data_IF_427718544096
#
_entry.id   IF_427718544096
#
_cell.length_a   1.000
_cell.length_b   1.000
_cell.length_c   1.000
_cell.angle_alpha   90.00
_cell.angle_beta   90.00
_cell.angle_gamma   90.00
#
_symmetry.space_group_name_H-M   'P 1'
#
loop_
_entity.id
_entity.type
_entity.pdbx_description
1 polymer ?
#
# COMPACT_ATOMS: atom_id res chain seq x y z
N UNK A 1 23.85 62.26 25.58
CA UNK A 1 24.03 61.48 24.37
C UNK A 1 23.42 59.82 24.85
N UNK A 2 22.73 59.57 23.94
CA UNK A 2 21.97 57.70 23.56
C UNK A 2 22.16 57.75 22.32
N UNK A 3 23.06 56.80 21.63
CA UNK A 3 22.91 56.10 20.36
C UNK A 3 24.18 54.80 20.88
N UNK A 4 23.37 53.72 21.77
CA UNK A 4 23.95 52.34 21.56
C UNK A 4 23.31 51.76 22.02
N UNK A 5 21.68 51.59 22.20
CA UNK A 5 21.16 50.56 22.20
C UNK A 5 20.21 49.32 21.14
N UNK A 6 20.50 49.71 20.18
CA UNK A 6 19.20 49.29 18.78
C UNK A 6 20.08 48.12 17.86
N UNK A 7 20.54 47.50 18.04
CA UNK A 7 21.76 46.48 17.77
C UNK A 7 21.78 45.00 17.56
N UNK A 8 21.17 45.18 19.17
CA UNK A 8 21.21 43.63 19.84
C UNK A 8 19.69 42.47 19.40
N UNK A 9 18.67 43.44 18.80
CA UNK A 9 17.56 42.77 18.77
C UNK A 9 16.92 41.82 17.54
N UNK A 10 18.08 41.86 16.41
CA UNK A 10 18.26 41.72 14.75
C UNK A 10 18.34 39.39 15.09
N UNK A 11 19.91 39.55 15.87
CA UNK A 11 19.88 37.63 15.47
C UNK A 11 18.93 36.80 15.78
N UNK A 12 17.91 36.78 16.17
CA UNK A 12 16.91 35.67 17.39
C UNK A 12 15.79 35.58 15.89
N UNK A 13 15.21 35.99 14.62
CA UNK A 13 14.32 35.89 13.85
C UNK A 13 15.12 34.85 12.77
N UNK A 14 16.15 34.16 12.57
CA UNK A 14 16.72 33.15 11.82
C UNK A 14 16.91 31.74 12.38
N UNK A 15 15.88 31.44 13.91
CA UNK A 15 15.68 30.15 14.06
C UNK A 15 14.32 29.97 13.38
N UNK A 16 14.25 29.78 11.92
CA UNK A 16 13.45 29.35 11.01
C UNK A 16 13.46 28.51 10.48
N UNK A 17 12.43 27.67 10.62
CA UNK A 17 12.07 26.04 10.17
C UNK A 17 13.10 24.91 10.71
N UNK A 18 13.44 24.91 12.01
CA UNK A 18 13.83 23.69 12.60
C UNK A 18 12.58 22.59 12.04
N UNK A 19 13.35 21.91 11.44
CA UNK A 19 12.86 20.40 11.28
C UNK A 19 12.54 19.44 12.17
N UNK A 20 12.78 19.98 13.23
CA UNK A 20 12.63 18.95 14.49
C UNK A 20 10.82 19.33 15.16
N UNK A 21 10.27 19.92 14.62
CA UNK A 21 8.62 20.35 15.06
C UNK A 21 7.85 18.89 14.44
N UNK A 22 8.27 18.20 13.03
CA UNK A 22 7.47 17.41 12.48
C UNK A 22 7.27 16.21 13.38
N UNK A 23 6.23 15.75 13.57
CA UNK A 23 5.75 14.99 15.56
C UNK A 23 6.22 12.79 14.79
N UNK A 24 6.42 12.80 13.50
CA UNK A 24 7.22 11.79 12.40
C UNK A 24 8.76 12.08 11.92
N UNK A 25 9.58 11.31 12.17
CA UNK A 25 10.95 11.35 11.89
C UNK A 25 11.23 10.06 10.68
N UNK A 26 11.76 10.36 9.89
CA UNK A 26 12.35 9.46 8.97
C UNK A 26 13.54 9.38 8.84
N UNK A 27 14.69 10.23 9.78
CA UNK A 27 16.23 10.23 9.11
C UNK A 27 16.41 8.79 9.39
N UNK A 28 16.39 7.91 9.46
CA UNK A 28 16.40 6.47 9.76
C UNK A 28 15.55 5.37 8.97
N UNK A 29 16.23 4.31 8.26
CA UNK A 29 14.94 3.46 7.62
C UNK A 29 14.22 3.19 8.55
N UNK A 30 14.48 2.24 10.07
CA UNK A 30 13.82 2.06 11.00
C UNK A 30 12.88 3.13 11.79
N UNK A 31 13.14 4.46 11.31
CA UNK A 31 12.76 5.46 12.16
C UNK A 31 11.45 5.37 10.89
N UNK A 32 11.98 5.55 9.92
CA UNK A 32 10.48 5.61 9.05
C UNK A 32 9.67 4.56 9.37
N UNK A 33 9.83 3.20 9.80
CA UNK A 33 8.91 2.44 9.43
C UNK A 33 8.47 2.44 11.18
N UNK A 34 8.50 3.21 12.00
CA UNK A 34 8.58 3.70 13.63
C UNK A 34 7.39 4.25 13.31
N UNK A 35 7.24 5.52 12.36
CA UNK A 35 6.66 6.43 12.29
C UNK A 35 5.55 6.40 11.29
N UNK A 36 5.48 5.17 10.64
CA UNK A 36 4.83 4.64 9.88
C UNK A 36 3.71 3.62 10.82
N UNK A 37 3.93 2.76 11.62
CA UNK A 37 3.31 2.38 12.72
C UNK A 37 2.74 3.32 14.03
N UNK A 38 3.48 4.38 14.07
CA UNK A 38 2.81 5.35 14.77
C UNK A 38 1.99 6.63 14.02
N UNK A 39 1.76 6.27 13.14
CA UNK A 39 0.65 6.94 12.32
C UNK A 39 -0.31 6.43 12.51
N UNK A 40 -0.13 4.57 12.11
CA UNK A 40 -1.03 4.11 12.13
C UNK A 40 -2.14 3.80 13.23
N UNK A 41 -1.17 3.62 14.60
CA UNK A 41 -1.86 3.54 15.76
C UNK A 41 -2.43 4.67 16.45
N UNK A 42 -2.00 5.91 15.96
CA UNK A 42 -2.49 7.19 16.64
C UNK A 42 -3.40 7.79 15.61
N UNK A 43 -3.90 6.45 14.68
CA UNK A 43 -5.05 6.72 14.03
C UNK A 43 -5.05 7.89 12.93
N UNK A 44 -4.00 8.23 12.14
CA UNK A 44 -3.53 9.12 11.17
C UNK A 44 -3.19 8.10 10.39
N UNK A 45 -3.94 7.27 9.53
CA UNK A 45 -3.29 6.51 8.31
C UNK A 45 -3.28 7.77 7.14
N UNK A 46 -4.15 8.52 6.94
CA UNK A 46 -4.16 9.76 6.06
C UNK A 46 -2.44 10.38 5.69
N UNK A 47 -1.61 9.93 6.81
CA UNK A 47 -0.21 10.64 6.42
C UNK A 47 0.90 9.48 5.90
N UNK A 48 0.19 8.27 6.18
CA UNK A 48 0.92 7.36 5.49
C UNK A 48 1.48 7.72 4.21
N UNK A 49 1.22 8.40 3.51
CA UNK A 49 1.55 8.80 2.17
C UNK A 49 2.57 10.32 2.03
N UNK A 50 2.63 10.39 3.01
CA UNK A 50 3.81 11.39 3.55
C UNK A 50 5.53 10.71 3.60
N UNK A 51 5.45 9.39 3.95
CA UNK A 51 6.35 8.46 3.78
C UNK A 51 6.53 7.94 2.54
N UNK A 52 5.86 7.97 1.88
CA UNK A 52 5.79 7.46 0.14
C UNK A 52 6.58 8.08 -0.58
N UNK A 53 7.21 7.92 -1.36
CA UNK A 53 8.08 9.02 -2.29
C UNK A 53 7.66 9.00 -3.65
N UNK A 54 7.06 10.61 -3.97
CA UNK A 54 6.48 10.79 -5.42
C UNK A 54 7.68 10.92 -6.09
N UNK A 55 7.35 11.16 -7.48
CA UNK A 55 8.39 11.58 -8.55
C UNK A 55 8.11 12.81 -8.92
N UNK A 56 6.80 12.95 -8.96
CA UNK A 56 6.76 14.86 -9.16
C UNK A 56 5.28 14.90 -8.53
N UNK A 57 4.88 16.27 -9.14
CA UNK A 57 3.64 16.98 -7.79
C UNK A 57 2.01 16.24 -8.45
N UNK A 58 2.44 15.63 -9.29
CA UNK A 58 0.79 14.96 -9.79
C UNK A 58 0.97 13.96 -9.09
N UNK A 59 1.69 12.82 -8.91
CA UNK A 59 2.22 11.30 -8.26
C UNK A 59 1.20 11.63 -6.65
N UNK A 60 2.40 12.63 -6.21
CA UNK A 60 1.88 13.74 -5.04
C UNK A 60 0.30 13.92 -4.19
N UNK A 61 -0.11 14.69 -5.59
CA UNK A 61 -1.41 15.04 -5.55
C UNK A 61 -2.43 13.54 -5.00
N UNK A 62 -2.23 12.58 -6.00
CA UNK A 62 -2.72 11.45 -5.91
C UNK A 62 -2.43 10.77 -4.93
N UNK A 63 -1.20 10.00 -4.28
CA UNK A 63 -1.07 9.80 -3.47
C UNK A 63 -1.76 10.78 -1.52
N UNK A 64 -1.99 11.81 -1.74
CA UNK A 64 -2.69 12.68 -1.05
C UNK A 64 -4.25 12.08 -1.34
N UNK A 65 -4.60 11.88 -2.41
CA UNK A 65 -5.82 11.76 -1.88
C UNK A 65 -6.15 10.15 -1.80
N UNK A 66 -5.03 9.28 -1.75
CA UNK A 66 -5.20 7.92 -1.53
C UNK A 66 -5.13 7.81 0.27
N UNK A 67 -4.49 8.85 0.68
CA UNK A 67 -3.96 9.49 2.19
C UNK A 67 -5.29 9.24 2.62
N UNK A 68 -6.37 10.21 1.81
CA UNK A 68 -8.12 10.54 2.41
C UNK A 68 -8.76 9.32 2.59
N UNK A 69 -8.41 8.50 1.54
CA UNK A 69 -9.04 7.28 1.87
C UNK A 69 -8.52 6.53 2.51
N UNK A 70 -7.65 6.11 3.13
CA UNK A 70 -7.30 5.44 3.90
C UNK A 70 -7.20 5.78 5.21
N UNK A 71 -7.94 7.38 5.68
CA UNK A 71 -8.08 8.08 6.91
C UNK A 71 -9.58 7.50 7.06
N UNK A 72 -10.59 7.65 5.91
CA UNK A 72 -11.61 7.34 5.56
C UNK A 72 -12.03 5.86 6.25
N UNK A 73 -11.12 5.13 5.58
CA UNK A 73 -11.33 3.46 5.93
C UNK A 73 -10.95 3.67 7.16
N UNK A 74 -10.33 3.93 8.35
CA UNK A 74 -9.63 3.83 9.49
C UNK A 74 -10.98 4.59 10.50
N UNK A 75 -11.44 5.72 9.79
CA UNK A 75 -12.46 6.21 10.78
C UNK A 75 -13.77 5.02 10.93
N UNK A 76 -13.85 4.18 9.50
CA UNK A 76 -15.00 3.65 9.41
C UNK A 76 -14.81 1.99 9.90
N UNK A 77 -13.37 1.74 10.27
CA UNK A 77 -12.94 0.38 11.02
C UNK A 77 -13.00 0.80 12.47
N UNK A 78 -12.73 1.91 12.82
CA UNK A 78 -13.02 2.47 14.07
C UNK A 78 -14.50 2.48 14.66
N UNK A 79 -15.36 3.14 14.16
CA UNK A 79 -16.86 2.93 14.29
C UNK A 79 -17.28 1.54 14.09
N UNK A 80 -16.82 0.55 13.21
CA UNK A 80 -17.57 -0.87 13.32
C UNK A 80 -17.23 -1.60 14.70
N UNK A 81 -15.54 -1.29 15.26
CA UNK A 81 -15.27 -1.98 16.28
C UNK A 81 -16.16 -1.27 17.40
N UNK A 82 -16.26 -0.33 17.52
CA UNK A 82 -17.20 0.63 18.85
C UNK A 82 -18.62 -0.01 18.52
N UNK A 83 -18.79 0.07 17.16
CA UNK A 83 -20.57 -0.67 16.78
C UNK A 83 -21.00 -2.56 17.31
N UNK A 84 -19.91 -3.23 16.87
CA UNK A 84 -20.00 -4.50 17.50
C UNK A 84 -18.50 -5.14 17.52
N UNK A 85 -18.43 -4.94 18.81
CA UNK A 85 -17.22 -5.67 19.26
C UNK A 85 -17.26 -6.86 19.68
N UNK A 86 -18.65 -7.34 20.05
CA UNK A 86 -18.48 -9.31 20.45
C UNK A 86 -18.33 -9.75 18.99
N UNK A 87 -18.97 -9.27 17.53
CA UNK A 87 -19.01 -9.83 16.47
C UNK A 87 -17.45 -9.56 16.11
N UNK A 88 -16.88 -8.52 16.30
CA UNK A 88 -15.13 -8.69 15.44
C UNK A 88 -14.19 -9.74 16.54
N UNK A 89 -14.81 -9.42 17.61
CA UNK A 89 -13.94 -10.51 18.81
C UNK A 89 -14.54 -12.08 18.37
N UNK A 90 -15.71 -12.28 17.58
CA UNK A 90 -15.91 -14.18 17.28
C UNK A 90 -14.90 -13.92 16.31
N UNK A 91 -15.07 -12.89 14.82
CA UNK A 91 -14.81 -12.96 13.70
C UNK A 91 -12.78 -13.42 13.84
N UNK A 92 -12.16 -12.80 14.62
CA UNK A 92 -10.81 -12.94 14.97
C UNK A 92 -10.71 -14.30 15.46
N UNK A 93 -11.36 -14.62 16.56
CA UNK A 93 -11.16 -16.02 17.31
C UNK A 93 -11.64 -17.12 15.96
N UNK A 94 -12.63 -17.26 15.15
CA UNK A 94 -12.96 -18.14 13.79
C UNK A 94 -11.51 -18.01 12.91
N UNK A 95 -10.95 -16.90 12.82
CA UNK A 95 -10.04 -16.60 11.70
C UNK A 95 -8.35 -17.49 12.32
N UNK A 96 -8.62 -17.26 13.29
CA UNK A 96 -7.39 -17.81 14.29
C UNK A 96 -7.49 -19.29 14.57
N UNK A 97 -8.60 -19.33 14.25
CA UNK A 97 -8.61 -21.08 14.32
C UNK A 97 -9.16 -21.69 13.20
N UNK A 98 -8.98 -20.95 11.82
CA UNK A 98 -8.91 -21.80 10.87
C UNK A 98 -7.52 -21.34 10.26
N UNK A 99 -6.81 -20.43 10.73
CA UNK A 99 -5.18 -20.22 10.10
C UNK A 99 -4.56 -21.28 11.32
N UNK A 100 -4.94 -21.88 12.80
CA UNK A 100 -4.23 -22.82 13.17
C UNK A 100 -4.57 -24.06 12.24
N UNK A 101 -5.81 -24.20 11.81
CA UNK A 101 -6.46 -25.75 11.16
C UNK A 101 -5.73 -25.96 9.80
N UNK A 102 -4.95 -24.90 9.20
CA UNK A 102 -4.36 -24.30 7.31
C UNK A 102 -5.44 -24.27 6.87
N UNK A 103 -6.83 -24.04 7.28
CA UNK A 103 -7.94 -23.84 6.36
C UNK A 103 -8.04 -22.56 5.58
N UNK A 104 -8.39 -22.45 4.55
CA UNK A 104 -8.59 -21.31 4.24
C UNK A 104 -10.14 -20.40 4.50
N UNK A 105 -10.38 -19.58 4.99
CA UNK A 105 -10.98 -19.42 5.82
C UNK A 105 -12.18 -19.08 4.59
N UNK A 106 -13.44 -19.82 4.12
CA UNK A 106 -14.48 -20.00 3.26
C UNK A 106 -15.08 -18.58 2.48
N UNK A 107 -15.21 -17.39 3.53
CA UNK A 107 -15.33 -15.98 2.94
C UNK A 107 -14.70 -15.44 2.06
N UNK A 108 -13.09 -15.95 2.39
CA UNK A 108 -12.06 -15.13 1.77
C UNK A 108 -11.51 -16.33 0.44
N UNK A 109 -12.12 -17.44 0.32
CA UNK A 109 -12.23 -18.34 -0.95
C UNK A 109 -13.78 -17.98 -1.57
N UNK A 110 -14.34 -16.99 -1.05
CA UNK A 110 -15.84 -16.70 -1.71
C UNK A 110 -15.36 -15.45 -2.58
N UNK A 111 -14.93 -14.55 -1.98
CA UNK A 111 -14.66 -13.15 -2.07
C UNK A 111 -13.50 -13.68 -3.82
N UNK A 112 -12.47 -14.22 -3.39
CA UNK A 112 -11.37 -14.38 -4.27
C UNK A 112 -12.45 -15.01 -5.43
N UNK A 113 -13.12 -16.05 -5.31
CA UNK A 113 -14.02 -16.37 -6.45
C UNK A 113 -15.11 -15.85 -7.19
N UNK A 114 -15.43 -14.69 -6.39
CA UNK A 114 -16.45 -13.69 -6.94
C UNK A 114 -16.10 -12.87 -7.65
N UNK A 115 -14.79 -12.89 -7.62
CA UNK A 115 -13.74 -11.64 -8.29
C UNK A 115 -13.61 -12.44 -9.85
N UNK A 116 -13.25 -13.51 -9.62
CA UNK A 116 -12.75 -14.44 -10.88
C UNK A 116 -13.98 -14.50 -12.07
N UNK A 117 -15.40 -14.86 -11.16
CA UNK A 117 -16.52 -15.05 -12.27
C UNK A 117 -17.14 -14.41 -13.26
N UNK A 118 -16.79 -12.87 -12.42
CA UNK A 118 -17.19 -11.50 -13.02
C UNK A 118 -16.59 -11.61 -14.88
N UNK A 119 -15.23 -11.79 -15.14
CA UNK A 119 -14.73 -11.75 -16.20
C UNK A 119 -14.41 -12.66 -17.17
N UNK A 120 -15.22 -13.45 -17.12
CA UNK A 120 -16.16 -14.58 -17.80
C UNK A 120 -17.01 -14.33 -19.20
N UNK A 121 -18.23 -13.50 -18.40
CA UNK A 121 -19.31 -13.16 -18.93
C UNK A 121 -19.40 -11.77 -20.15
N UNK A 122 -18.44 -10.75 -20.04
CA UNK A 122 -18.24 -9.64 -20.94
C UNK A 122 -17.62 -9.64 -22.03
N UNK A 123 -17.82 -11.26 -22.77
CA UNK A 123 -17.27 -11.24 -23.72
C UNK A 123 -17.51 -12.07 -24.99
N UNK A 124 -18.47 -12.43 -24.54
CA UNK A 124 -19.39 -12.93 -26.01
C UNK A 124 -21.74 -12.06 -25.67
N UNK A 125 -21.51 -11.08 -26.12
CA UNK A 125 -23.08 -11.02 -26.24
C UNK A 125 -22.87 -10.64 -27.71
N UNK A 126 -23.34 -12.13 -28.31
CA UNK A 126 -23.44 -12.19 -29.58
C UNK A 126 -24.97 -11.17 -29.63
N UNK A 127 -24.20 -9.89 -30.43
CA UNK A 127 -25.79 -9.11 -30.83
C UNK A 127 -26.52 -9.24 -31.99
N UNK A 128 -27.61 -10.44 -31.94
CA UNK A 128 -28.45 -11.07 -33.18
C UNK A 128 -28.82 -9.31 -33.38
N UNK A 129 -28.88 -8.56 -34.76
CA UNK A 129 -29.67 -7.80 -35.10
C UNK A 129 -29.88 -7.86 -36.05
N UNK A 130 -30.93 -8.42 -36.91
CA UNK A 130 -31.36 -8.62 -38.25
C UNK A 130 -30.61 -7.78 -39.27
N UNK A 131 -29.71 -8.60 -39.81
CA UNK A 131 -29.66 -8.20 -41.12
C UNK A 131 -28.19 -7.60 -40.73
N UNK A 132 -27.36 -7.45 -39.74
CA UNK A 132 -25.88 -7.59 -39.48
C UNK A 132 -25.18 -8.32 -38.84
N UNK A 133 -24.66 -9.61 -39.68
CA UNK A 133 -23.58 -10.05 -38.70
C UNK A 133 -21.90 -9.55 -38.60
N UNK A 134 -21.77 -8.80 -37.32
CA UNK A 134 -20.19 -8.45 -37.66
C UNK A 134 -19.61 -9.45 -37.44
N UNK A 135 -18.77 -10.51 -38.15
CA UNK A 135 -17.74 -11.45 -37.37
C UNK A 135 -16.61 -10.70 -37.29
N UNK A 136 -16.72 -10.80 -36.01
CA UNK A 136 -15.35 -10.16 -34.94
C UNK A 136 -14.39 -11.28 -34.70
N UNK A 137 -13.72 -11.61 -36.05
CA UNK A 137 -12.98 -12.60 -36.40
C UNK A 137 -12.39 -13.59 -35.50
N UNK A 138 -12.83 -14.54 -35.40
CA UNK A 138 -12.50 -15.92 -34.75
C UNK A 138 -10.82 -16.43 -35.25
N UNK A 139 -10.43 -15.53 -35.45
CA UNK A 139 -9.03 -16.36 -35.70
C UNK A 139 -8.29 -16.44 -34.63
N UNK A 140 -8.40 -17.60 -33.94
CA UNK A 140 -7.93 -18.59 -32.67
C UNK A 140 -6.14 -17.77 -32.75
N UNK A 141 -5.66 -16.96 -32.20
CA UNK A 141 -4.79 -16.35 -31.99
C UNK A 141 -3.92 -16.74 -31.33
N UNK A 142 -2.68 -17.35 -31.24
CA UNK A 142 -1.66 -18.55 -30.94
C UNK A 142 -1.68 -18.57 -29.45
N UNK A 143 -1.71 -19.51 -28.63
CA UNK A 143 -1.57 -19.19 -27.31
C UNK A 143 0.09 -19.00 -26.88
N UNK A 144 0.19 -17.76 -26.56
CA UNK A 144 1.34 -17.05 -26.34
C UNK A 144 1.60 -17.85 -24.89
N UNK A 145 2.88 -18.11 -24.99
CA UNK A 145 3.31 -18.69 -23.72
C UNK A 145 3.25 -17.59 -22.47
N UNK A 146 2.63 -17.94 -21.26
CA UNK A 146 2.10 -17.18 -20.33
C UNK A 146 3.06 -16.64 -19.41
N UNK A 147 3.17 -14.54 -19.89
CA UNK A 147 3.85 -13.68 -18.72
C UNK A 147 2.47 -13.50 -17.47
N UNK A 148 2.16 -14.64 -16.48
CA UNK A 148 1.71 -14.49 -15.38
C UNK A 148 1.10 -15.87 -15.16
N UNK A 149 2.68 -16.87 -14.60
CA UNK A 149 2.27 -17.98 -13.77
C UNK A 149 2.02 -17.22 -12.78
N UNK A 150 0.80 -16.84 -11.79
CA UNK A 150 0.92 -17.24 -10.17
C UNK A 150 1.39 -18.41 -9.52
N UNK A 151 1.70 -18.10 -8.14
CA UNK A 151 2.48 -18.75 -7.09
C UNK A 151 2.31 -20.07 -7.51
N UNK A 152 3.70 -20.34 -7.35
CA UNK A 152 4.24 -21.64 -8.39
C UNK A 152 4.93 -23.06 -7.40
N UNK A 153 4.34 -22.15 -6.16
CA UNK A 153 4.58 -23.45 -5.20
C UNK A 153 2.72 -23.43 -4.19
N UNK A 154 2.63 -24.45 -3.42
CA UNK A 154 1.76 -24.59 -2.85
C UNK A 154 2.06 -23.65 -1.38
N UNK A 155 3.19 -23.93 -0.84
CA UNK A 155 3.60 -23.24 -0.12
C UNK A 155 3.60 -21.49 0.01
N UNK A 156 4.08 -20.73 -1.49
CA UNK A 156 3.82 -19.51 -1.32
C UNK A 156 2.29 -19.50 -1.22
N UNK A 157 1.38 -19.72 -2.06
CA UNK A 157 0.01 -19.79 -2.21
C UNK A 157 -0.41 -19.77 -0.22
N UNK A 158 -0.13 -20.71 0.25
CA UNK A 158 -1.03 -21.21 1.82
C UNK A 158 0.23 -19.62 2.83
N UNK A 159 1.12 -19.20 2.16
CA UNK A 159 1.64 -18.07 3.15
C UNK A 159 1.26 -16.85 2.36
N UNK A 160 0.67 -16.56 1.20
CA UNK A 160 -0.23 -15.26 0.94
C UNK A 160 -1.40 -15.20 1.55
N UNK A 161 -1.95 -16.36 1.23
CA UNK A 161 -3.14 -16.36 1.53
C UNK A 161 -3.42 -16.36 3.78
N UNK A 162 -2.47 -17.06 4.46
CA UNK A 162 -2.10 -16.63 5.40
C UNK A 162 -2.16 -14.82 6.13
N UNK A 163 -1.22 -14.56 5.26
CA UNK A 163 -0.89 -13.10 5.50
C UNK A 163 -2.18 -11.84 5.41
N UNK A 164 -2.81 -12.52 3.93
CA UNK A 164 -3.79 -11.53 3.92
C UNK A 164 -5.18 -12.22 4.62
N UNK A 165 -5.41 -13.21 5.13
CA UNK A 165 -6.08 -13.55 6.11
C UNK A 165 -5.86 -12.55 7.43
N UNK A 166 -4.41 -12.83 7.65
CA UNK A 166 -3.99 -11.87 8.94
C UNK A 166 -4.44 -10.58 8.87
N UNK A 167 -4.39 -10.11 7.96
CA UNK A 167 -4.12 -8.63 7.31
C UNK A 167 -5.99 -8.13 7.30
N UNK A 168 -6.36 -8.96 6.77
CA UNK A 168 -8.31 -9.06 6.66
C UNK A 168 -8.74 -8.28 8.55
N UNK A 169 -8.13 -9.78 8.73
CA UNK A 169 -8.80 -9.89 10.65
C UNK A 169 -8.65 -9.02 11.37
N UNK A 170 -7.22 -8.27 11.27
CA UNK A 170 -7.28 -7.20 12.41
C UNK A 170 -5.90 -6.72 10.98
N UNK A 171 -6.18 -5.29 9.98
CA UNK A 171 -5.42 -4.95 9.48
C UNK A 171 -4.02 -3.97 10.20
N UNK A 172 -4.44 -3.45 11.69
CA UNK A 172 -4.16 -2.68 12.47
C UNK A 172 -3.17 -3.32 13.35
N UNK A 173 -3.42 -4.72 14.02
CA UNK A 173 -3.10 -4.99 15.11
C UNK A 173 -1.37 -6.05 13.98
N UNK A 174 -2.02 -6.85 12.79
CA UNK A 174 -0.79 -7.05 11.99
C UNK A 174 0.14 -6.03 11.78
N UNK A 175 0.16 -4.92 11.99
CA UNK A 175 0.58 -3.28 11.66
C UNK A 175 1.60 -3.67 12.98
N UNK A 176 1.09 -3.19 14.38
CA UNK A 176 1.75 -3.38 15.66
C UNK A 176 2.47 -4.61 15.86
N UNK A 177 2.04 -6.04 15.23
CA UNK A 177 2.89 -7.28 16.17
C UNK A 177 4.01 -7.27 15.04
N UNK A 178 3.63 -6.47 13.62
CA UNK A 178 4.35 -6.99 12.46
C UNK A 178 6.13 -6.02 12.24
N UNK A 179 6.34 -4.75 13.07
CA UNK A 179 7.11 -4.34 13.48
C UNK A 179 9.17 -4.89 13.50
N UNK A 180 8.35 -6.31 14.38
CA UNK A 180 9.53 -6.88 14.58
C UNK A 180 10.11 -7.61 14.02
N UNK A 181 8.62 -8.11 12.86
CA UNK A 181 9.58 -9.15 11.79
C UNK A 181 9.73 -8.46 10.43
N UNK A 182 9.47 -7.20 10.54
CA UNK A 182 9.91 -6.09 9.55
C UNK A 182 11.47 -5.85 10.10
N UNK A 183 12.67 -6.55 9.03
CA UNK A 183 13.68 -5.84 9.11
C UNK A 183 14.27 -5.32 7.72
N UNK A 184 15.35 -4.58 7.68
CA UNK A 184 16.13 -3.89 6.80
C UNK A 184 17.02 -4.42 6.45
N UNK A 185 17.57 -4.71 4.88
CA UNK A 185 18.84 -4.73 4.38
C UNK A 185 19.08 -3.50 3.46
N UNK A 186 20.28 -3.75 4.00
CA UNK A 186 21.07 -2.52 3.09
C UNK A 186 21.66 -2.92 2.01
N UNK A 187 20.94 -2.32 0.83
CA UNK A 187 21.22 -2.42 -0.81
C UNK A 187 22.49 -1.48 -0.94
N UNK A 188 22.64 -0.74 -0.94
CA UNK A 188 23.54 0.62 -0.92
C UNK A 188 23.67 1.61 0.57
N UNK A 189 24.49 2.67 0.55
CA UNK A 189 24.34 3.52 1.32
C UNK A 189 22.64 4.19 1.64
N UNK A 190 22.30 4.48 0.33
CA UNK A 190 20.92 5.58 0.46
C UNK A 190 19.72 4.79 -0.08
N UNK A 191 20.11 3.12 -0.21
CA UNK A 191 18.76 2.71 -0.62
C UNK A 191 18.91 0.94 0.16
N UNK A 192 17.51 0.70 1.02
CA UNK A 192 17.17 -0.59 1.87
C UNK A 192 16.28 -1.43 1.23
N UNK A 193 16.52 -2.69 0.72
CA UNK A 193 14.83 -3.74 0.80
C UNK A 193 14.62 -4.02 2.07
N UNK A 194 12.94 -3.55 2.13
CA UNK A 194 12.36 -4.22 3.38
C UNK A 194 11.57 -5.79 3.18
N UNK A 195 12.40 -6.41 4.72
CA UNK A 195 12.02 -8.16 4.48
C UNK A 195 10.92 -8.38 6.03
N UNK A 196 10.75 -9.42 5.73
CA UNK A 196 9.63 -9.94 6.61
C UNK A 196 10.31 -11.37 6.76
N UNK A 197 10.69 -11.33 8.46
CA UNK A 197 11.48 -12.82 8.82
C UNK A 197 12.62 -12.72 7.70
N UNK A 198 13.39 -11.72 7.43
CA UNK A 198 14.60 -12.70 6.41
C UNK A 198 14.19 -12.87 5.35
N UNK A 199 13.32 -12.63 4.93
CA UNK A 199 12.73 -13.00 3.43
C UNK A 199 11.74 -11.49 2.83
N UNK A 200 12.34 -11.53 1.59
CA UNK A 200 12.13 -10.64 0.73
C UNK A 200 10.08 -9.71 0.74
N UNK A 201 9.53 -8.92 1.12
CA UNK A 201 8.49 -8.48 1.01
C UNK A 201 7.78 -8.06 -0.75
N UNK A 202 7.38 -9.06 -0.83
CA UNK A 202 6.91 -8.56 -2.42
C UNK A 202 7.88 -9.33 -3.14
N UNK A 203 8.19 -10.70 -3.22
CA UNK A 203 8.76 -10.89 -4.39
C UNK A 203 8.55 -10.82 -5.81
N UNK A 204 8.87 -10.54 -6.82
CA UNK A 204 10.48 -10.60 -7.24
C UNK A 204 10.63 -9.20 -6.86
N UNK A 205 10.23 -8.32 -6.44
CA UNK A 205 10.81 -6.92 -6.56
C UNK A 205 11.15 -6.46 -5.36
N UNK A 206 10.72 -6.71 -4.20
CA UNK A 206 10.70 -6.39 -3.23
C UNK A 206 9.83 -4.64 -2.50
N UNK A 207 10.32 -4.54 -1.51
CA UNK A 207 9.51 -3.23 -1.01
C UNK A 207 11.12 -2.72 -0.67
N UNK A 208 11.33 -1.61 -1.36
CA UNK A 208 13.02 -0.60 -0.72
C UNK A 208 12.17 0.73 -0.26
N UNK A 209 13.44 1.37 0.62
CA UNK A 209 13.13 2.39 1.11
C UNK A 209 14.37 3.05 0.44
N UNK A 210 14.57 4.33 0.22
CA UNK A 210 15.45 5.25 -0.43
C UNK A 210 15.74 6.40 0.23
N UNK A 211 17.02 7.18 0.18
CA UNK A 211 17.50 8.36 1.03
C UNK A 211 17.35 9.65 -0.09
N UNK A 212 16.43 10.26 0.33
CA UNK A 212 16.08 11.86 -0.20
C UNK A 212 15.69 13.07 0.77
N UNK A 213 16.65 13.82 0.37
CA UNK A 213 16.66 15.41 0.99
C UNK A 213 16.59 14.87 2.66
N UNK A 214 17.48 13.68 2.93
CA UNK A 214 17.76 13.63 4.46
C UNK A 214 16.52 12.67 5.01
N UNK A 215 15.99 12.60 4.40
CA UNK A 215 14.69 11.22 5.11
C UNK A 215 14.45 10.05 4.18
N UNK A 216 14.45 9.45 5.04
CA UNK A 216 13.88 8.00 4.18
C UNK A 216 12.69 7.66 3.40
N UNK A 217 12.26 7.24 2.32
CA UNK A 217 11.29 7.36 1.42
C UNK A 217 10.67 5.83 1.33
N UNK A 218 9.66 5.63 1.46
CA UNK A 218 9.16 4.05 0.58
C UNK A 218 8.75 4.88 -0.98
N UNK A 219 9.48 3.57 -2.01
CA UNK A 219 9.36 3.96 -3.06
C UNK A 219 8.26 3.09 -3.60
N UNK A 220 7.23 3.47 -3.85
CA UNK A 220 6.14 2.34 -5.01
C UNK A 220 6.75 1.62 -6.07
N UNK A 221 5.95 0.98 -5.92
CA UNK A 221 6.93 -0.45 -7.23
C UNK A 221 6.67 0.79 -9.15
N UNK A 222 5.82 1.55 -8.61
CA UNK A 222 4.97 2.54 -9.67
C UNK A 222 6.19 2.86 -10.79
N UNK A 223 7.41 2.93 -10.16
CA UNK A 223 8.89 3.45 -10.97
C UNK A 223 9.24 2.00 -11.55
N UNK A 224 9.03 0.73 -11.48
CA UNK A 224 8.98 -0.04 -12.06
C UNK A 224 8.74 0.00 -13.99
N UNK A 225 9.39 -0.40 -14.81
CA UNK A 225 9.16 -0.05 -16.47
C UNK A 225 7.82 -0.40 -16.53
N UNK A 226 7.02 -1.85 -15.83
CA UNK A 226 6.39 -2.82 -16.44
C UNK A 226 4.88 -1.77 -15.58
N UNK A 227 5.35 -1.63 -14.33
CA UNK A 227 3.96 -0.77 -14.01
C UNK A 227 3.73 0.56 -14.88
N UNK A 228 4.77 1.35 -14.70
CA UNK A 228 4.96 2.52 -15.45
C UNK A 228 4.37 2.24 -16.60
N UNK A 229 4.01 1.15 -17.71
CA UNK A 229 2.87 1.09 -18.72
C UNK A 229 1.75 1.03 -18.38
N UNK A 230 1.35 0.51 -17.38
CA UNK A 230 -0.30 0.41 -17.08
C UNK A 230 -0.57 1.76 -16.01
N UNK A 231 -0.01 2.90 -15.89
CA UNK A 231 -0.14 4.10 -14.94
C UNK A 231 -0.45 5.34 -16.41
N UNK A 232 -1.29 5.95 -15.25
CA UNK A 232 -1.67 7.20 -16.14
C UNK A 232 -0.52 7.79 -17.14
N UNK A 233 -0.50 8.35 -17.93
CA UNK A 233 0.30 9.23 -19.04
C UNK A 233 0.06 10.57 -18.96
N UNK A 234 -1.09 11.12 -18.97
CA UNK A 234 -1.64 12.53 -18.86
C UNK A 234 -2.62 12.42 -18.05
N UNK A 235 -2.90 14.13 -18.00
CA UNK A 235 -3.91 14.45 -17.16
C UNK A 235 -5.22 13.81 -17.01
N UNK A 236 -5.90 13.65 -18.82
CA UNK A 236 -6.89 13.29 -18.70
C UNK A 236 -7.23 11.82 -18.15
N UNK A 237 -6.05 10.82 -18.26
CA UNK A 237 -6.39 9.37 -17.79
C UNK A 237 -5.74 9.23 -16.34
N UNK A 238 -5.20 10.70 -15.94
CA UNK A 238 -5.36 10.66 -13.83
C UNK A 238 -6.91 11.09 -13.66
N UNK A 239 -7.32 11.85 -14.69
CA UNK A 239 -8.77 12.29 -14.26
C UNK A 239 -9.55 10.90 -13.90
N UNK A 240 -9.60 9.60 -15.06
CA UNK A 240 -10.39 8.88 -14.80
C UNK A 240 -10.39 8.35 -13.62
N UNK A 241 -9.30 8.23 -12.62
CA UNK A 241 -9.24 7.56 -11.95
C UNK A 241 -9.35 8.07 -10.30
N UNK A 242 -9.88 9.13 -10.56
CA UNK A 242 -10.60 9.96 -9.53
C UNK A 242 -10.32 11.31 -9.00
#
# INVERSE_FOLDING_TARGET
>A
MPRLVAITLILFALAGCSRDDRPYTATTPDETLDSAQKMIVNGEADRLVELVYAEDDQTRAFLDQVGRLLGSVQELARAVEQRFPDELARFRAEAAQAAAGGNASPLLTRLVSAGRQRNREFGASQIDREGLTIDTGTEAAPRRPGFMQGPRTESERKLINDILKQLLADPYRWLAEGRDKLGVVYISDDTVSLTWEDRPVLPPFGLVLIQRGGDWCLVPPTSNPIVKKIMPRNDDEWFVWG
#
